data_IF_454592523634
#
_entry.id   IF_454592523634
#
_cell.length_a   1.000
_cell.length_b   1.000
_cell.length_c   1.000
_cell.angle_alpha   90.00
_cell.angle_beta   90.00
_cell.angle_gamma   90.00
#
_symmetry.space_group_name_H-M   'P 1'
#
loop_
_entity.id
_entity.type
_entity.pdbx_description
1 polymer ?
#
# COMPACT_ATOMS: atom_id res chain seq x y z
N UNK A 1 19.40 -5.52 -9.49
CA UNK A 1 18.04 -5.87 -9.32
C UNK A 1 17.74 -6.28 -7.74
N UNK A 2 19.02 -7.09 -7.62
CA UNK A 2 18.94 -7.47 -5.94
C UNK A 2 18.88 -6.67 -5.41
N UNK A 3 19.02 -5.49 -5.23
CA UNK A 3 19.16 -4.12 -3.96
C UNK A 3 18.05 -3.96 -3.18
N UNK A 4 16.96 -3.98 -4.40
CA UNK A 4 15.87 -3.47 -3.64
C UNK A 4 15.07 -4.15 -2.55
N UNK A 5 15.33 -5.38 -2.61
CA UNK A 5 14.75 -6.47 -1.32
C UNK A 5 15.62 -5.82 -0.34
N UNK A 6 17.33 -5.29 -0.07
CA UNK A 6 17.77 -5.57 0.84
C UNK A 6 17.28 -4.24 2.27
N UNK A 7 16.56 -3.42 1.73
CA UNK A 7 16.27 -1.52 2.18
C UNK A 7 14.91 -2.25 2.80
N UNK A 8 14.68 -1.71 3.96
CA UNK A 8 13.38 -1.67 4.42
C UNK A 8 12.31 -0.69 3.52
N UNK A 9 13.00 0.26 3.00
CA UNK A 9 12.41 1.37 2.06
C UNK A 9 11.93 1.11 0.73
N UNK A 10 12.59 0.07 0.20
CA UNK A 10 12.43 -0.76 -1.08
C UNK A 10 11.45 -1.63 -0.89
N UNK A 11 11.37 -2.73 0.32
CA UNK A 11 10.12 -3.61 0.58
C UNK A 11 9.10 -3.01 0.85
N UNK A 12 8.96 -1.89 1.52
CA UNK A 12 7.62 -0.55 1.87
C UNK A 12 7.25 -0.60 0.21
N UNK A 13 7.73 0.01 -0.63
CA UNK A 13 7.68 0.54 -1.74
C UNK A 13 7.22 -0.53 -2.58
N UNK A 14 7.41 -1.87 -2.47
CA UNK A 14 6.81 -2.67 -3.27
C UNK A 14 5.50 -2.87 -2.80
N UNK A 15 5.45 -3.67 -1.67
CA UNK A 15 4.26 -3.65 -0.81
C UNK A 15 3.30 -2.76 -0.91
N UNK A 16 3.54 -1.51 -1.11
CA UNK A 16 2.46 -0.19 -0.87
C UNK A 16 1.80 -0.15 -2.47
N UNK A 17 2.77 -0.59 -3.65
CA UNK A 17 2.44 -0.51 -4.92
C UNK A 17 1.47 -1.98 -5.25
N UNK A 18 1.25 -2.59 -4.56
CA UNK A 18 1.00 -4.09 -4.76
C UNK A 18 -0.27 -3.81 -4.10
N UNK A 19 -0.63 -3.09 -2.85
CA UNK A 19 -1.72 -2.92 -1.93
C UNK A 19 -2.44 -1.71 -3.30
N UNK A 20 -1.76 -0.71 -3.36
CA UNK A 20 -2.37 0.14 -3.87
C UNK A 20 -3.11 -0.45 -5.38
N UNK A 21 -2.60 -1.17 -5.97
CA UNK A 21 -3.04 -1.94 -7.14
C UNK A 21 -4.29 -2.75 -6.68
N UNK A 22 -3.75 -3.55 -5.59
CA UNK A 22 -5.60 -4.23 -5.47
C UNK A 22 -6.22 -3.97 -4.37
N UNK A 23 -6.29 -2.40 -4.30
CA UNK A 23 -7.29 -1.45 -4.11
C UNK A 23 -7.98 -0.84 -5.08
N UNK A 24 -7.11 -0.30 -6.40
CA UNK A 24 -7.79 -0.44 -7.39
C UNK A 24 -8.62 -1.66 -8.17
N UNK A 25 -7.81 -2.69 -8.33
CA UNK A 25 -8.93 -3.64 -8.51
C UNK A 25 -10.27 -3.84 -8.07
N UNK A 26 -10.04 -4.25 -6.19
CA UNK A 26 -11.32 -3.81 -6.01
C UNK A 26 -12.14 -2.70 -6.27
N UNK A 27 -12.13 -1.56 -6.37
CA UNK A 27 -12.85 -1.18 -6.41
C UNK A 27 -12.97 -0.44 -7.96
N UNK A 28 -12.46 -0.67 -9.05
CA UNK A 28 -12.72 -0.54 -10.29
C UNK A 28 -12.90 -2.08 -11.18
N UNK A 29 -12.54 -2.91 -10.68
CA UNK A 29 -13.20 -4.42 -11.17
C UNK A 29 -14.35 -4.95 -10.04
N UNK A 30 -14.19 -5.25 -8.88
CA UNK A 30 -14.81 -5.86 -8.06
C UNK A 30 -16.18 -5.70 -8.13
N UNK A 31 -16.75 -4.08 -7.71
CA UNK A 31 -17.31 -3.51 -7.43
C UNK A 31 -18.31 -3.20 -8.32
N UNK A 32 -17.86 -3.03 -9.83
CA UNK A 32 -18.53 -3.10 -10.99
C UNK A 32 -19.04 -4.01 -11.31
N UNK A 33 -18.34 -5.13 -11.11
CA UNK A 33 -19.02 -6.69 -11.51
C UNK A 33 -19.77 -7.20 -10.36
N UNK A 34 -19.90 -6.86 -9.21
CA UNK A 34 -20.87 -6.98 -7.98
C UNK A 34 -21.98 -6.06 -8.57
N UNK A 35 -21.93 -5.13 -9.00
CA UNK A 35 -23.52 -4.36 -9.07
C UNK A 35 -24.08 -4.39 -10.39
N UNK A 36 -22.88 -4.40 -11.40
CA UNK A 36 -23.56 -4.50 -13.08
C UNK A 36 -24.03 -6.10 -13.31
N UNK A 37 -23.15 -7.21 -13.00
CA UNK A 37 -23.53 -8.79 -13.12
C UNK A 37 -23.82 -9.28 -11.86
N UNK A 38 -24.51 -8.47 -10.61
CA UNK A 38 -24.80 -9.48 -9.79
C UNK A 38 -23.93 -10.82 -9.02
N UNK A 39 -22.59 -10.37 -10.12
CA UNK A 39 -21.60 -11.97 -8.92
C UNK A 39 -20.97 -11.16 -8.20
N UNK A 40 -21.10 -11.55 -7.06
CA UNK A 40 -19.99 -11.12 -6.12
C UNK A 40 -19.01 -11.56 -5.58
N UNK A 41 -19.22 -13.01 -6.77
CA UNK A 41 -17.40 -13.86 -6.49
C UNK A 41 -16.39 -13.21 -6.50
N UNK A 42 -15.74 -12.11 -7.61
CA UNK A 42 -14.38 -11.23 -7.23
C UNK A 42 -14.65 -10.65 -6.15
N UNK A 43 -15.37 -9.71 -5.28
CA UNK A 43 -15.57 -8.98 -4.43
C UNK A 43 -15.02 -10.11 -2.99
N UNK A 44 -15.40 -11.47 -2.99
CA UNK A 44 -15.02 -12.65 -2.05
C UNK A 44 -13.98 -13.10 -1.82
N UNK A 45 -13.19 -12.85 -3.14
CA UNK A 45 -11.87 -13.40 -3.49
C UNK A 45 -10.99 -12.16 -3.25
N UNK A 46 -11.18 -11.31 -3.79
CA UNK A 46 -9.96 -9.99 -4.00
C UNK A 46 -9.85 -9.08 -2.59
N UNK A 47 -11.43 -9.36 -1.85
CA UNK A 47 -11.69 -8.60 -0.88
C UNK A 47 -10.21 -9.45 0.92
N UNK A 48 -10.52 -10.41 0.69
CA UNK A 48 -9.51 -11.12 1.66
C UNK A 48 -8.37 -10.94 1.16
N UNK A 49 -7.84 -11.22 -0.44
CA UNK A 49 -6.41 -10.36 -0.82
C UNK A 49 -6.12 -9.11 -0.54
N UNK A 50 -6.80 -8.10 -0.74
CA UNK A 50 -6.74 -7.04 -0.59
C UNK A 50 -6.15 -6.83 0.96
N UNK A 51 -6.81 -7.25 1.60
CA UNK A 51 -7.43 -7.57 3.32
C UNK A 51 -5.61 -7.38 4.21
N UNK A 52 -4.91 -8.96 3.54
CA UNK A 52 -4.10 -9.11 3.86
C UNK A 52 -2.87 -8.69 3.24
N UNK A 53 -2.36 -7.96 2.12
CA UNK A 53 -2.22 -6.97 1.79
C UNK A 53 -1.64 -5.89 2.34
N UNK A 54 -3.06 -4.83 2.86
CA UNK A 54 -3.01 -4.16 3.66
C UNK A 54 -2.78 -4.53 4.81
N UNK A 55 -2.85 -5.19 5.87
CA UNK A 55 -2.46 -6.01 6.86
C UNK A 55 -0.64 -5.65 6.77
N UNK A 56 -0.26 -6.47 5.64
CA UNK A 56 1.51 -6.61 5.93
C UNK A 56 2.30 -5.43 4.94
N UNK A 57 1.15 -4.57 4.72
CA UNK A 57 1.55 -2.61 3.98
C UNK A 57 1.01 -2.03 5.75
N UNK A 58 0.47 -1.97 5.87
CA UNK A 58 0.31 -1.23 7.83
C UNK A 58 1.96 -1.78 8.44
N UNK A 59 2.20 -3.27 9.05
CA UNK A 59 2.91 -3.62 9.41
C UNK A 59 4.57 -2.92 9.04
N UNK A 60 4.81 -3.15 7.79
CA UNK A 60 5.59 -2.67 6.90
C UNK A 60 6.00 -0.76 7.11
N UNK A 61 4.69 -0.13 7.16
CA UNK A 61 4.70 1.60 7.25
C UNK A 61 5.30 1.57 8.88
N UNK A 62 4.61 0.87 9.70
CA UNK A 62 5.27 0.50 11.48
C UNK A 62 6.82 0.55 11.37
N UNK A 63 7.05 -0.28 11.25
CA UNK A 63 8.34 -0.83 10.84
C UNK A 63 9.59 -0.14 10.54
N UNK A 64 9.40 0.62 9.47
CA UNK A 64 10.22 1.56 8.61
C UNK A 64 10.30 2.46 9.24
N UNK A 65 8.72 3.50 10.03
CA UNK A 65 8.17 4.45 10.68
C UNK A 65 9.32 4.57 11.88
N UNK A 66 9.40 3.25 12.56
CA UNK A 66 10.31 3.38 13.82
C UNK A 66 11.75 2.85 13.79
N UNK A 67 11.89 2.49 12.36
CA UNK A 67 13.91 2.50 11.90
C UNK A 67 14.34 3.56 11.77
N UNK A 68 12.85 4.48 11.16
CA UNK A 68 13.94 5.98 10.26
C UNK A 68 12.93 7.06 11.22
N UNK A 69 12.92 7.23 12.50
CA UNK A 69 12.22 7.84 13.38
C UNK A 69 11.39 8.60 12.72
N UNK A 70 10.01 8.25 12.03
CA UNK A 70 8.75 9.05 11.68
C UNK A 70 8.41 9.45 12.78
N UNK A 71 8.06 11.11 12.85
CA UNK A 71 6.66 11.11 13.58
C UNK A 71 5.60 11.00 13.41
N UNK A 72 5.08 9.93 14.05
CA UNK A 72 3.79 9.56 13.09
C UNK A 72 2.42 10.57 12.96
N UNK A 73 2.35 11.13 13.60
CA UNK A 73 1.49 12.57 13.44
C UNK A 73 1.88 13.54 12.37
N UNK A 74 2.96 13.04 11.76
CA UNK A 74 3.59 14.22 10.56
C UNK A 74 3.59 13.06 9.06
N UNK A 75 4.02 12.28 9.44
CA UNK A 75 4.42 11.18 8.17
C UNK A 75 3.47 9.81 8.23
N UNK A 76 4.07 8.95 8.95
CA UNK A 76 3.29 7.49 9.46
C UNK A 76 1.61 7.46 9.03
N UNK A 77 0.61 8.55 10.05
CA UNK A 77 -0.44 8.50 9.53
C UNK A 77 -0.92 8.29 8.15
N UNK A 78 -0.21 9.73 7.62
CA UNK A 78 -0.58 10.18 6.21
C UNK A 78 -0.45 8.91 4.90
N UNK A 79 0.45 8.13 5.00
CA UNK A 79 1.42 7.32 5.25
C UNK A 79 -0.10 6.31 4.58
N UNK A 80 -0.86 6.04 6.19
CA UNK A 80 -1.77 4.93 6.09
C UNK A 80 -3.18 5.45 5.27
N UNK A 81 -3.08 6.66 5.53
CA UNK A 81 -4.26 7.52 4.89
C UNK A 81 -4.43 7.40 3.65
N UNK A 82 -3.71 7.54 2.75
CA UNK A 82 -3.22 7.06 1.48
C UNK A 82 -3.43 5.99 0.84
N UNK A 83 -3.31 4.69 1.60
CA UNK A 83 -3.61 3.65 1.21
C UNK A 83 -4.95 3.16 1.27
N UNK A 84 -5.87 3.68 1.76
CA UNK A 84 -7.11 3.85 1.49
C UNK A 84 -7.77 5.04 0.56
N UNK A 85 -7.15 5.78 0.12
CA UNK A 85 -7.57 6.67 -1.40
C UNK A 85 -7.20 5.80 -2.36
N UNK A 86 -7.79 5.73 -3.34
CA UNK A 86 -7.33 5.05 -4.63
C UNK A 86 -6.39 6.06 -5.42
N UNK A 87 -5.48 5.43 -5.27
CA UNK A 87 -4.12 6.43 -6.05
C UNK A 87 -3.71 7.24 -5.20
N UNK A 88 -3.80 7.32 -3.79
CA UNK A 88 -3.24 7.98 -2.76
C UNK A 88 -1.47 7.19 -2.50
N UNK A 89 -1.73 6.24 -2.48
CA UNK A 89 -0.21 5.36 -1.99
C UNK A 89 0.76 5.73 -3.54
N UNK A 90 0.33 6.10 -4.84
CA UNK A 90 1.30 6.11 -5.17
C UNK A 90 1.58 7.93 -5.48
N UNK A 91 0.98 8.84 -5.11
CA UNK A 91 1.35 9.83 -4.40
C UNK A 91 2.44 10.01 -3.58
N UNK A 92 2.04 9.73 -2.37
CA UNK A 92 2.81 8.86 -1.01
C UNK A 92 4.17 8.87 -1.42
N UNK A 93 4.45 7.61 -2.69
CA UNK A 93 5.44 7.39 -3.14
C UNK A 93 6.22 8.11 -3.81
N UNK A 94 5.74 9.01 -4.33
CA UNK A 94 6.49 9.86 -5.25
C UNK A 94 7.39 10.79 -4.41
N UNK A 95 6.39 11.63 -3.57
CA UNK A 95 7.12 12.40 -2.51
C UNK A 95 7.47 12.06 -1.32
N UNK A 96 6.93 10.92 -0.69
CA UNK A 96 7.67 10.68 0.62
C UNK A 96 9.32 9.67 0.16
N UNK A 97 8.67 8.50 -0.22
CA UNK A 97 9.58 7.45 -0.42
C UNK A 97 10.69 7.81 -1.04
N UNK A 98 10.65 8.91 -2.38
CA UNK A 98 11.77 8.93 -3.57
C UNK A 98 12.56 9.98 -2.25
N UNK A 99 12.33 11.10 -1.42
CA UNK A 99 13.11 11.70 -0.84
C UNK A 99 13.43 11.03 0.40
N UNK A 100 13.45 9.84 0.31
CA UNK A 100 14.63 8.94 2.13
C UNK A 100 15.37 8.43 0.92
N UNK A 101 16.71 9.12 1.06
CA UNK A 101 17.69 8.21 0.83
C UNK A 101 18.27 7.18 1.46
N UNK A 102 18.06 5.68 0.54
CA UNK A 102 18.43 4.79 0.97
C UNK A 102 20.30 4.88 1.74
N UNK A 103 19.62 4.89 3.30
CA UNK A 103 21.15 5.06 3.93
C UNK A 103 21.39 3.18 4.16
N UNK A 104 22.39 3.12 3.43
CA UNK A 104 22.55 1.47 3.76
C UNK A 104 23.34 1.41 5.34
#
# INVERSE_FOLDING_TARGET
MLHYFKSAIGRLRIIAFLEGISLLALVFIAVPFKYFLNHPELSKTLGPIHGALFLLFVFNVLSVGVQQKWTFRETTWKVLLACVIPFGTFYIDHTLLRKIKDTD
#
